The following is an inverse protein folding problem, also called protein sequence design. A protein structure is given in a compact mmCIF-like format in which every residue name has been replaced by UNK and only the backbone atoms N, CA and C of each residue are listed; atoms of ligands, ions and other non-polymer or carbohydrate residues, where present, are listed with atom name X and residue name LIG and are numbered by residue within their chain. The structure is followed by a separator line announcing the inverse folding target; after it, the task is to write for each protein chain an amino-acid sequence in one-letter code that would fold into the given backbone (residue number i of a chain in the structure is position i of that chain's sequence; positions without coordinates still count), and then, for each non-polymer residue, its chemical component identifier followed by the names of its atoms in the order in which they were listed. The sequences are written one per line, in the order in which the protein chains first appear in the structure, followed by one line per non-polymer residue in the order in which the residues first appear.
data_IF_779818504679
#
_entry.id   IF_779818504679
#
_cell.length_a   1.000
_cell.length_b   1.000
_cell.length_c   1.000
_cell.angle_alpha   90.00
_cell.angle_beta   90.00
_cell.angle_gamma   90.00
#
_symmetry.space_group_name_H-M   'P 1'
#
loop_
_entity.id
_entity.type
_entity.pdbx_description
1 polymer ?
#
# COMPACT_ATOMS: atom_id res chain seq x y z
N UNK A 1 -10.70 22.16 -9.67
CA UNK A 1 -9.25 21.74 -8.87
C UNK A 1 -10.40 21.49 -7.57
N UNK A 2 -11.67 21.74 -7.37
CA UNK A 2 -12.55 21.14 -6.43
C UNK A 2 -12.55 19.10 -6.52
N UNK A 3 -13.49 18.87 -7.66
CA UNK A 3 -13.63 17.56 -7.99
C UNK A 3 -12.20 16.57 -7.74
N UNK A 4 -11.25 17.12 -8.31
CA UNK A 4 -9.81 16.30 -8.20
C UNK A 4 -9.99 15.93 -6.70
N UNK A 5 -9.65 17.09 -5.80
CA UNK A 5 -9.69 16.84 -4.50
C UNK A 5 -10.87 16.19 -3.77
N UNK A 6 -11.27 16.15 -3.81
CA UNK A 6 -13.35 15.55 -3.38
C UNK A 6 -12.69 14.25 -3.58
N UNK A 7 -12.03 14.04 -4.96
CA UNK A 7 -12.34 12.48 -5.61
C UNK A 7 -10.94 11.76 -4.39
N UNK A 8 -9.82 12.36 -4.45
CA UNK A 8 -8.65 11.79 -3.94
C UNK A 8 -9.26 11.89 -2.59
N UNK A 9 -9.99 12.77 -1.41
CA UNK A 9 -9.94 12.72 -0.04
C UNK A 9 -10.91 11.53 -0.25
N UNK A 10 -11.76 11.35 -0.60
CA UNK A 10 -13.32 10.18 -1.32
C UNK A 10 -11.84 8.96 -1.29
N UNK A 11 -11.00 8.72 -2.32
CA UNK A 11 -10.42 7.65 -2.55
C UNK A 11 -9.30 7.03 -1.21
N UNK A 12 -8.71 8.01 -0.44
CA UNK A 12 -8.25 7.67 0.57
C UNK A 12 -8.95 7.21 2.04
N UNK A 13 -9.79 7.73 1.93
CA UNK A 13 -11.14 7.57 3.25
C UNK A 13 -11.31 6.02 2.63
N UNK A 14 -11.78 5.44 1.82
CA UNK A 14 -12.08 4.45 1.40
C UNK A 14 -11.23 3.46 1.44
N UNK A 15 -10.06 3.55 1.18
CA UNK A 15 -8.72 2.81 0.50
C UNK A 15 -8.63 2.59 2.52
N UNK A 16 -9.19 3.28 3.56
CA UNK A 16 -8.69 2.40 4.95
C UNK A 16 -10.04 2.34 5.66
N UNK A 17 -10.99 2.42 5.14
CA UNK A 17 -12.05 2.72 6.40
C UNK A 17 -12.75 0.83 6.48
N UNK A 18 -11.75 0.02 5.73
CA UNK A 18 -12.15 -1.36 6.64
C UNK A 18 -12.96 -2.32 5.01
N UNK A 19 -13.81 -1.52 4.56
CA UNK A 19 -14.88 -2.35 3.44
C UNK A 19 -13.89 -3.09 2.51
N UNK A 20 -12.86 -2.81 1.97
CA UNK A 20 -12.71 -3.42 0.67
C UNK A 20 -11.63 -4.78 1.48
N UNK A 21 -11.68 -4.49 2.52
CA UNK A 21 -10.53 -5.70 3.25
C UNK A 21 -11.29 -6.38 4.38
N UNK A 22 -12.90 -6.21 4.26
CA UNK A 22 -13.65 -7.48 4.82
C UNK A 22 -14.06 -8.72 4.20
N UNK A 23 -13.39 -9.67 4.66
CA UNK A 23 -13.68 -11.40 4.15
C UNK A 23 -12.61 -11.28 3.19
N UNK A 24 -11.23 -10.81 3.22
CA UNK A 24 -10.19 -11.07 2.05
C UNK A 24 -8.88 -10.75 2.71
N UNK A 25 -8.02 -11.87 2.28
CA UNK A 25 -6.70 -11.56 2.59
C UNK A 25 -6.15 -10.67 2.36
N UNK A 26 -5.30 -9.99 3.39
CA UNK A 26 -4.65 -8.82 3.54
C UNK A 26 -3.04 -8.65 3.93
N UNK A 27 -2.05 -8.07 2.72
CA UNK A 27 -1.05 -8.61 3.02
C UNK A 27 -0.29 -6.59 3.84
N UNK A 28 0.15 -6.60 4.78
CA UNK A 28 0.80 -5.80 5.80
C UNK A 28 2.50 -5.64 5.43
N UNK A 29 2.79 -6.35 4.82
CA UNK A 29 4.41 -6.61 4.64
C UNK A 29 5.78 -5.26 4.57
N UNK A 30 4.55 -4.96 3.61
CA UNK A 30 5.20 -3.15 2.78
C UNK A 30 5.44 -2.40 3.73
N UNK A 31 4.18 -2.33 4.42
CA UNK A 31 3.99 -1.02 5.38
C UNK A 31 5.20 -1.47 6.70
N UNK A 32 5.31 -3.16 7.25
CA UNK A 32 6.01 -3.42 8.08
C UNK A 32 7.68 -2.69 7.93
N UNK A 33 7.99 -3.53 6.70
CA UNK A 33 9.43 -3.29 6.40
C UNK A 33 9.19 -1.50 6.23
N UNK A 34 8.78 -0.53 5.69
CA UNK A 34 8.81 0.53 5.50
C UNK A 34 8.77 1.69 6.84
N UNK A 35 7.97 1.15 7.84
CA UNK A 35 8.18 1.57 9.06
C UNK A 35 9.59 1.21 9.83
N UNK A 36 10.41 0.06 9.54
CA UNK A 36 11.96 0.08 9.99
C UNK A 36 12.61 1.31 9.05
N UNK A 37 12.01 1.46 7.78
CA UNK A 37 13.37 2.66 7.26
C UNK A 37 12.66 3.94 7.60
N UNK A 38 11.50 4.04 8.06
CA UNK A 38 10.90 5.93 8.82
C UNK A 38 11.91 5.64 10.25
N UNK A 39 11.81 4.59 10.98
CA UNK A 39 12.49 4.46 12.15
C UNK A 39 13.93 4.42 11.98
N UNK A 40 14.56 4.02 11.05
CA UNK A 40 16.83 3.87 11.35
C UNK A 40 17.00 5.36 10.46
N UNK A 41 15.74 5.88 9.29
CA UNK A 41 16.49 6.63 8.47
C UNK A 41 15.35 7.91 8.26
N UNK A 42 14.42 8.20 9.27
CA UNK A 42 13.49 9.56 9.30
C UNK A 42 12.76 9.65 7.76
N UNK A 43 12.67 8.83 6.92
CA UNK A 43 12.07 8.78 5.07
C UNK A 43 10.58 8.91 5.78
N UNK A 44 9.80 9.67 5.25
CA UNK A 44 8.13 10.07 5.26
C UNK A 44 8.00 8.31 5.03
N UNK A 45 6.46 8.24 5.79
CA UNK A 45 6.17 6.75 5.40
C UNK A 45 5.52 6.67 3.88
N UNK A 46 5.00 7.35 2.92
CA UNK A 46 4.42 7.47 1.83
C UNK A 46 6.19 6.85 1.09
N UNK A 47 7.17 7.65 1.19
CA UNK A 47 8.13 7.23 0.33
C UNK A 47 9.02 6.02 0.58
N UNK A 48 8.51 5.36 1.87
CA UNK A 48 9.35 3.93 2.07
C UNK A 48 8.36 2.94 1.37
N UNK A 49 7.12 3.58 1.45
CA UNK A 49 5.95 2.41 0.97
C UNK A 49 6.30 2.70 -0.62
N UNK A 50 6.93 3.74 -1.28
CA UNK A 50 7.30 3.84 -2.38
C UNK A 50 8.65 2.97 -3.10
N UNK A 51 9.68 3.00 -1.85
CA UNK A 51 11.00 2.08 -2.42
C UNK A 51 10.31 1.19 -2.35
N UNK A 52 9.58 -0.21 -1.01
CA UNK A 52 9.45 -1.43 -1.02
C UNK A 52 8.71 -1.99 -1.61
N UNK A 53 7.51 -1.55 -2.36
CA UNK A 53 6.83 -2.17 -2.77
C UNK A 53 7.02 -2.90 -4.03
N UNK A 54 7.34 -2.17 -5.19
CA UNK A 54 7.44 -2.74 -6.20
C UNK A 54 8.79 -4.09 -6.26
N UNK A 55 9.46 -3.90 -5.57
CA UNK A 55 10.30 -5.28 -5.12
C UNK A 55 10.06 -6.24 -4.53
N UNK A 56 9.19 -6.02 -3.68
CA UNK A 56 8.19 -7.07 -2.50
C UNK A 56 7.37 -8.25 -3.47
N UNK A 57 6.66 -6.58 -4.58
CA UNK A 57 5.77 -7.54 -5.52
C UNK A 57 6.05 -8.49 -6.41
N UNK A 58 8.07 -8.22 -7.17
CA UNK A 58 8.63 -9.32 -7.50
C UNK A 58 9.25 -10.32 -6.91
N UNK A 59 9.26 -9.93 -5.49
CA UNK A 59 10.02 -11.44 -4.95
C UNK A 59 8.65 -12.02 -4.52
N UNK A 60 7.41 -11.33 -4.27
CA UNK A 60 6.31 -12.65 -3.72
C UNK A 60 5.10 -12.84 -4.92
N UNK A 61 6.00 -12.53 -6.30
CA UNK A 61 5.01 -12.79 -7.55
C UNK A 61 4.64 -13.88 -7.73
N UNK A 62 5.27 -15.20 -7.44
CA UNK A 62 4.75 -16.56 -7.66
C UNK A 62 3.36 -16.68 -6.94
N UNK A 63 3.44 -16.29 -5.21
CA UNK A 63 2.26 -16.20 -4.45
C UNK A 63 1.09 -15.11 -4.51
N UNK A 64 1.29 -14.32 -5.50
CA UNK A 64 0.62 -13.20 -5.91
C UNK A 64 0.10 -12.99 -7.42
N UNK A 65 0.59 -14.05 -8.14
CA UNK A 65 0.36 -14.26 -9.50
C UNK A 65 -1.04 -13.41 -10.00
N UNK A 66 -1.66 -14.43 -9.85
CA UNK A 66 -3.25 -14.30 -9.93
C UNK A 66 -3.81 -13.19 -9.66
N UNK A 67 -3.51 -12.35 -8.72
CA UNK A 67 -4.05 -10.79 -8.31
C UNK A 67 -2.99 -10.27 -9.16
N UNK A 68 -2.12 -10.07 -9.23
CA UNK A 68 -1.09 -9.05 -9.86
C UNK A 68 -1.19 -9.42 -11.77
N UNK A 69 -2.19 -10.11 -12.39
CA UNK A 69 -3.02 -10.23 -13.90
C UNK A 69 -4.45 -8.91 -13.71
N UNK A 70 -4.67 -9.55 -12.51
CA UNK A 70 -6.12 -9.07 -12.68
C UNK A 70 -6.27 -7.52 -13.17
#
# INVERSE_FOLDING_TARGET
MYEARANLMWCATMALNGLIGAGVPQDWTTHAIGRELTALHGIDHAQTLAIVLPNLLTIKRDGKWQKLLQ
#
